data_IF_949545047844
#
_entry.id   IF_949545047844
#
_cell.length_a   1.000
_cell.length_b   1.000
_cell.length_c   1.000
_cell.angle_alpha   90.00
_cell.angle_beta   90.00
_cell.angle_gamma   90.00
#
_symmetry.space_group_name_H-M   'P 1'
#
loop_
_entity.id
_entity.type
_entity.pdbx_description
1 polymer ?
#
# COMPACT_ATOMS: atom_id res chain seq x y z
N UNK A 1 10.54 14.77 -10.53
CA UNK A 1 9.80 13.48 -11.10
C UNK A 1 9.56 14.33 -12.35
N UNK A 2 8.27 15.16 -12.50
CA UNK A 2 7.83 15.31 -14.03
C UNK A 2 8.79 15.11 -15.07
N UNK A 3 9.83 15.85 -14.80
CA UNK A 3 11.19 15.81 -16.39
C UNK A 3 11.91 14.21 -16.31
N UNK A 4 11.27 13.61 -15.05
CA UNK A 4 11.69 11.87 -15.00
C UNK A 4 10.11 11.21 -15.80
N UNK A 5 9.68 11.96 -16.28
CA UNK A 5 8.34 10.86 -16.21
C UNK A 5 6.85 10.46 -15.38
N UNK A 6 7.43 10.81 -14.38
CA UNK A 6 6.54 9.99 -13.04
C UNK A 6 5.45 11.00 -13.10
N UNK A 7 4.44 10.25 -13.38
CA UNK A 7 2.60 10.88 -13.24
C UNK A 7 2.26 10.69 -11.80
N UNK A 8 2.38 10.25 -10.73
CA UNK A 8 1.85 9.63 -9.39
C UNK A 8 2.64 10.09 -8.08
N UNK A 9 1.94 10.07 -6.92
CA UNK A 9 2.21 10.98 -6.14
C UNK A 9 1.64 9.98 -4.95
N UNK A 10 2.48 9.22 -4.27
CA UNK A 10 1.59 8.71 -2.74
C UNK A 10 1.90 9.18 -1.96
N UNK A 11 0.92 9.45 -1.05
CA UNK A 11 1.04 10.64 0.04
C UNK A 11 0.72 9.72 1.22
N UNK A 12 1.18 10.09 2.52
CA UNK A 12 0.80 9.97 3.65
C UNK A 12 -0.18 11.43 4.11
N UNK A 13 -1.37 11.05 4.56
CA UNK A 13 -2.38 11.90 4.59
C UNK A 13 -2.05 12.84 6.04
N UNK A 14 -0.90 12.54 6.72
CA UNK A 14 -1.25 13.43 7.62
C UNK A 14 0.43 14.34 7.47
N UNK A 15 1.04 13.90 6.20
CA UNK A 15 1.79 15.04 5.49
C UNK A 15 1.28 15.98 4.55
N UNK A 16 0.16 16.05 4.56
CA UNK A 16 -0.60 16.89 3.98
C UNK A 16 -1.45 18.17 4.86
N UNK A 17 -2.09 17.25 5.57
CA UNK A 17 -3.19 17.99 6.81
C UNK A 17 -2.64 16.89 7.88
N UNK A 18 -1.54 17.29 8.84
CA UNK A 18 -0.81 16.98 10.20
C UNK A 18 -2.04 16.53 11.03
N UNK A 19 -3.71 17.02 11.47
CA UNK A 19 -4.07 17.29 12.71
C UNK A 19 -5.30 16.37 11.68
N UNK A 20 -6.18 15.53 12.28
CA UNK A 20 -7.13 14.93 12.36
C UNK A 20 -7.59 14.67 10.01
N UNK A 21 -6.54 14.22 9.64
CA UNK A 21 -6.79 14.58 8.00
C UNK A 21 -7.90 13.94 7.11
N UNK A 22 -8.71 12.83 7.72
CA UNK A 22 -10.09 12.65 7.35
C UNK A 22 -10.88 13.45 7.62
N UNK A 23 -11.26 14.66 8.83
CA UNK A 23 -12.24 15.51 8.76
C UNK A 23 -12.62 16.57 7.91
N UNK A 24 -11.21 16.93 6.41
CA UNK A 24 -11.02 17.75 5.78
C UNK A 24 -10.73 17.75 4.35
N UNK A 25 -12.18 16.98 4.09
CA UNK A 25 -12.60 16.33 2.72
C UNK A 25 -12.03 17.40 1.58
N UNK A 26 -12.89 18.46 2.11
CA UNK A 26 -12.98 19.94 1.34
C UNK A 26 -11.04 20.35 0.61
N UNK A 27 -10.90 20.55 1.97
CA UNK A 27 -9.39 20.66 2.01
C UNK A 27 -8.34 19.96 1.24
N UNK A 28 -8.35 18.49 1.35
CA UNK A 28 -7.46 17.58 0.45
C UNK A 28 -8.12 18.13 -1.29
N UNK A 29 -9.49 17.76 -1.56
CA UNK A 29 -9.90 17.69 -2.25
C UNK A 29 -9.49 19.57 -3.18
N UNK A 30 -8.78 20.22 -2.75
CA UNK A 30 -8.40 21.64 -3.16
C UNK A 30 -6.98 21.26 -3.50
N UNK A 31 -6.19 20.69 -2.12
CA UNK A 31 -4.74 20.28 -2.49
C UNK A 31 -4.63 19.25 -3.96
N UNK A 32 -5.19 18.49 -4.01
CA UNK A 32 -5.24 17.59 -4.88
C UNK A 32 -5.31 18.16 -6.44
N UNK A 33 -6.62 18.94 -6.38
CA UNK A 33 -6.84 19.63 -7.67
C UNK A 33 -5.76 20.94 -8.19
N UNK A 34 -4.97 21.43 -7.18
CA UNK A 34 -3.91 22.16 -7.14
C UNK A 34 -2.86 21.24 -8.12
N UNK A 35 -2.38 20.20 -7.04
CA UNK A 35 -1.43 19.21 -7.70
C UNK A 35 -1.72 18.91 -9.32
N UNK A 36 -2.40 18.49 -9.55
CA UNK A 36 -3.37 17.77 -10.86
C UNK A 36 -3.21 18.76 -11.75
N UNK A 37 -3.23 20.31 -11.63
CA UNK A 37 -3.57 21.67 -12.02
C UNK A 37 -2.00 21.86 -12.50
N UNK A 38 -0.98 21.89 -11.54
CA UNK A 38 0.44 22.80 -11.49
C UNK A 38 1.37 22.02 -11.85
N UNK A 39 0.80 20.29 -11.47
CA UNK A 39 2.33 19.06 -11.42
C UNK A 39 1.65 18.69 -12.81
N UNK A 40 0.04 17.93 -13.07
CA UNK A 40 -0.42 17.10 -13.69
C UNK A 40 0.19 15.75 -13.26
N UNK A 41 0.42 15.63 -11.59
CA UNK A 41 0.29 14.27 -11.04
C UNK A 41 -1.50 13.94 -10.21
N UNK A 42 -0.98 12.40 -10.29
CA UNK A 42 -2.54 12.08 -10.07
C UNK A 42 -2.22 11.51 -8.67
N UNK A 43 -2.46 11.11 -7.36
CA UNK A 43 -2.42 10.60 -6.18
C UNK A 43 -2.94 8.95 -6.43
N UNK A 44 -2.35 8.24 -6.63
CA UNK A 44 -2.36 6.79 -7.31
C UNK A 44 -3.06 6.25 -5.63
N UNK A 45 -2.15 6.16 -4.98
CA UNK A 45 -1.97 5.44 -3.31
C UNK A 45 -1.89 6.34 -2.24
N UNK A 46 -2.51 5.95 -0.62
CA UNK A 46 -2.12 6.64 0.11
C UNK A 46 -1.54 5.77 1.42
N UNK A 47 -0.47 5.91 1.98
CA UNK A 47 0.28 4.91 3.23
C UNK A 47 -0.04 6.05 4.39
N UNK A 48 0.53 4.85 5.45
CA UNK A 48 0.47 5.15 6.78
C UNK A 48 -1.15 5.75 7.47
N UNK A 49 -2.26 5.16 7.13
CA UNK A 49 -3.69 5.53 7.15
C UNK A 49 -4.04 5.48 8.59
N UNK A 50 -3.44 4.51 9.13
CA UNK A 50 -3.65 4.66 10.51
C UNK A 50 -2.60 5.13 11.70
N UNK A 51 -1.62 6.26 11.17
CA UNK A 51 -0.96 6.99 11.67
C UNK A 51 -1.78 7.64 13.06
N UNK A 52 -0.84 7.38 13.98
CA UNK A 52 -1.20 7.84 15.54
C UNK A 52 -1.97 7.06 16.41
N UNK A 53 -2.96 5.80 15.78
CA UNK A 53 -3.42 5.03 16.16
C UNK A 53 -2.90 3.65 16.71
N UNK A 54 -3.51 3.58 18.32
CA UNK A 54 -2.58 2.40 18.79
C UNK A 54 -3.35 1.12 19.21
N UNK A 55 -5.01 1.25 19.17
CA UNK A 55 -6.07 0.21 18.99
C UNK A 55 -5.31 -1.16 18.31
N UNK A 56 -5.47 -2.49 18.39
CA UNK A 56 -5.23 -3.84 18.20
C UNK A 56 -6.47 -4.22 17.34
N UNK A 57 -5.91 -5.07 15.71
CA UNK A 57 -7.35 -5.50 14.99
C UNK A 57 -7.51 -6.87 15.87
N UNK A 58 -6.83 -7.59 16.55
CA UNK A 58 -7.12 -8.58 17.21
C UNK A 58 -7.06 -8.38 18.88
N UNK A 59 -7.43 -6.89 19.63
CA UNK A 59 -7.77 -6.50 20.80
C UNK A 59 -9.25 -6.87 20.99
N UNK A 60 -9.56 -5.84 21.80
CA UNK A 60 -10.91 -6.29 22.13
C UNK A 60 -12.15 -5.62 20.58
N UNK A 61 -13.48 -6.21 21.02
CA UNK A 61 -14.63 -5.31 19.97
C UNK A 61 -14.80 -4.35 19.92
N UNK A 62 -14.47 -3.15 20.99
CA UNK A 62 -14.45 -1.72 21.06
C UNK A 62 -12.92 -1.25 20.11
N UNK A 63 -12.18 -2.25 20.39
CA UNK A 63 -10.50 -1.66 19.61
C UNK A 63 -11.31 -1.56 17.95
N UNK A 64 -11.42 -2.87 17.79
CA UNK A 64 -11.99 -3.15 16.55
C UNK A 64 -13.08 -2.17 15.54
N UNK A 65 -13.82 -1.78 16.54
CA UNK A 65 -14.52 -0.99 15.68
C UNK A 65 -14.52 0.22 15.56
N UNK A 66 -13.08 1.00 16.55
CA UNK A 66 -12.68 1.74 15.89
C UNK A 66 -12.19 2.25 14.99
N UNK A 67 -11.07 0.56 15.07
CA UNK A 67 -10.21 0.62 13.48
C UNK A 67 -10.88 0.75 12.05
N UNK A 68 -11.99 0.00 12.65
CA UNK A 68 -13.21 -0.15 11.14
C UNK A 68 -13.45 1.46 10.60
N UNK A 69 -14.35 2.33 11.70
CA UNK A 69 -14.87 3.38 11.65
C UNK A 69 -13.58 4.56 11.36
N UNK A 70 -12.82 4.38 11.73
CA UNK A 70 -11.43 5.28 11.38
C UNK A 70 -11.41 4.90 9.90
N UNK A 71 -11.25 3.63 9.21
CA UNK A 71 -10.37 3.24 8.32
C UNK A 71 -11.29 3.44 7.29
N UNK A 72 -13.25 3.88 7.79
CA UNK A 72 -14.01 4.38 6.34
C UNK A 72 -13.83 5.59 6.15
N UNK A 73 -13.54 6.35 7.28
CA UNK A 73 -13.14 8.01 7.18
C UNK A 73 -11.57 7.74 6.03
N UNK A 74 -10.85 7.33 5.98
CA UNK A 74 -9.69 7.35 5.18
C UNK A 74 -10.12 6.67 4.09
N UNK A 75 -10.91 6.30 4.14
CA UNK A 75 -11.54 5.52 2.66
C UNK A 75 -12.15 6.53 2.07
N UNK A 76 -13.18 7.31 2.58
CA UNK A 76 -14.05 8.42 2.07
C UNK A 76 -12.88 9.59 1.48
N UNK A 77 -11.60 9.90 2.52
CA UNK A 77 -10.85 10.54 2.32
C UNK A 77 -9.75 10.53 0.68
N UNK A 78 -9.72 8.70 0.57
CA UNK A 78 -9.29 8.20 -0.85
C UNK A 78 -10.42 8.65 -1.77
N UNK A 79 -11.65 8.08 -1.39
CA UNK A 79 -12.29 8.47 -2.92
C UNK A 79 -12.55 10.42 -3.21
N UNK A 80 -12.81 11.05 -2.08
CA UNK A 80 -12.60 12.21 -2.58
C UNK A 80 -11.55 12.81 -3.36
N UNK A 81 -10.19 12.17 -3.56
CA UNK A 81 -9.27 12.41 -4.44
C UNK A 81 -9.30 11.38 -6.03
N UNK A 82 -9.97 10.60 -5.39
CA UNK A 82 -9.71 9.44 -6.40
C UNK A 82 -8.81 8.61 -6.41
N UNK A 83 -7.61 8.60 -4.94
CA UNK A 83 -7.28 7.81 -4.92
C UNK A 83 -7.52 5.95 -4.91
N UNK A 84 -6.93 5.10 -5.66
CA UNK A 84 -7.01 3.94 -5.67
C UNK A 84 -6.73 2.61 -5.38
N UNK A 85 -5.93 3.31 -3.87
CA UNK A 85 -5.05 2.25 -2.93
C UNK A 85 -5.00 2.82 -1.84
N UNK A 86 -5.43 2.05 -0.07
CA UNK A 86 -4.83 2.70 0.63
C UNK A 86 -3.94 1.34 1.36
N UNK A 87 -2.37 1.66 1.61
CA UNK A 87 -1.70 1.11 2.21
C UNK A 87 -2.06 0.41 3.50
N UNK A 88 -2.08 -1.16 3.64
CA UNK A 88 -2.42 -1.34 4.80
C UNK A 88 -1.32 -2.53 5.31
N UNK A 89 -0.41 -1.68 5.68
CA UNK A 89 1.12 -1.74 6.30
C UNK A 89 1.09 -2.20 7.97
N UNK A 90 0.52 -1.13 8.81
CA UNK A 90 0.92 -0.76 10.25
C UNK A 90 0.97 -2.38 10.85
N UNK A 91 2.35 -3.30 10.72
CA UNK A 91 2.56 -4.22 11.82
C UNK A 91 2.08 -4.39 13.00
N UNK A 92 2.27 -3.31 13.95
CA UNK A 92 2.03 -3.17 15.35
C UNK A 92 0.60 -2.88 15.70
N UNK A 93 0.17 -2.84 14.69
CA UNK A 93 -1.57 -3.05 15.26
C UNK A 93 -2.04 -4.31 14.51
N UNK A 94 -2.04 -5.32 14.22
CA UNK A 94 -2.05 -6.16 13.72
C UNK A 94 -0.83 -7.88 13.64
N UNK A 95 -0.59 -7.32 14.95
CA UNK A 95 -0.23 -8.95 15.87
C UNK A 95 -1.07 -9.85 16.25
N UNK A 96 -0.97 -11.23 15.92
CA UNK A 96 -1.65 -12.24 16.39
C UNK A 96 -1.24 -12.29 18.01
N UNK A 97 -2.41 -12.73 18.89
CA UNK A 97 -2.35 -13.05 19.91
C UNK A 97 -2.68 -14.15 20.13
N UNK A 98 -3.74 -15.00 19.36
CA UNK A 98 -4.10 -16.55 19.80
C UNK A 98 -4.78 -17.44 18.44
N UNK A 99 -5.06 -18.55 18.43
CA UNK A 99 -5.40 -19.08 17.60
C UNK A 99 -6.37 -18.70 16.73
N UNK A 100 -7.05 -17.74 17.38
CA UNK A 100 -8.72 -17.65 16.99
C UNK A 100 -8.91 -16.45 16.46
N UNK A 101 -7.47 -15.69 15.90
CA UNK A 101 -7.23 -14.22 15.37
C UNK A 101 -7.33 -14.59 13.94
N UNK A 102 -7.19 -15.78 13.29
CA UNK A 102 -7.95 -15.88 12.10
C UNK A 102 -9.05 -15.10 11.41
N UNK A 103 -10.00 -15.87 12.09
CA UNK A 103 -11.64 -15.27 11.76
C UNK A 103 -11.72 -14.13 12.09
N UNK A 104 -11.04 -13.47 13.04
CA UNK A 104 -11.20 -11.98 13.49
C UNK A 104 -10.63 -11.40 12.11
N UNK A 105 -9.93 -11.25 12.12
CA UNK A 105 -9.05 -11.16 10.37
C UNK A 105 -10.06 -11.01 9.03
N UNK A 106 -11.01 -12.14 9.17
CA UNK A 106 -11.16 -12.13 7.80
C UNK A 106 -12.27 -11.18 8.22
N UNK A 107 -13.47 -11.04 8.81
CA UNK A 107 -14.29 -10.48 9.39
C UNK A 107 -14.31 -8.87 9.11
N UNK A 108 -13.05 -8.72 9.90
CA UNK A 108 -12.23 -7.05 10.05
C UNK A 108 -11.91 -6.52 8.95
N UNK A 109 -11.42 -7.13 8.13
CA UNK A 109 -10.83 -6.99 6.32
C UNK A 109 -11.89 -7.20 5.49
N UNK A 110 -13.27 -8.07 5.24
CA UNK A 110 -13.90 -7.92 4.79
C UNK A 110 -15.37 -6.64 4.57
N UNK A 111 -15.34 -6.18 5.95
CA UNK A 111 -15.73 -5.11 6.58
C UNK A 111 -15.40 -4.02 5.91
N UNK A 112 -14.17 -3.62 6.18
CA UNK A 112 -13.25 -2.60 5.42
C UNK A 112 -12.93 -2.39 3.70
N UNK A 113 -12.85 -3.74 3.19
CA UNK A 113 -12.37 -4.09 2.02
C UNK A 113 -13.84 -3.96 0.91
N UNK A 114 -15.28 -4.55 1.60
CA UNK A 114 -16.38 -4.15 0.87
C UNK A 114 -16.75 -2.51 1.33
N UNK A 115 -16.87 -1.88 1.74
CA UNK A 115 -16.77 -0.63 2.00
C UNK A 115 -15.74 0.22 1.05
N UNK A 116 -14.49 -0.20 1.18
CA UNK A 116 -13.71 0.55 -0.16
C UNK A 116 -14.20 -0.03 -1.25
N UNK A 117 -14.69 -1.06 -2.02
CA UNK A 117 -15.22 -1.16 -3.11
C UNK A 117 -16.64 -0.22 -3.52
N UNK A 118 -17.54 -0.14 -2.37
CA UNK A 118 -18.35 0.66 -2.68
C UNK A 118 -18.13 1.99 -2.89
N UNK A 119 -17.16 2.66 -2.35
CA UNK A 119 -16.80 4.17 -2.58
C UNK A 119 -15.49 3.99 -3.70
N UNK A 120 -15.05 3.02 -4.52
CA UNK A 120 -14.70 2.72 -5.71
C UNK A 120 -12.86 2.67 -5.38
N UNK A 121 -12.51 2.89 -4.43
CA UNK A 121 -11.11 2.51 -4.00
C UNK A 121 -10.95 0.70 -3.20
N UNK A 122 -9.41 0.92 -3.00
CA UNK A 122 -9.30 -0.88 -2.31
C UNK A 122 -7.51 -0.58 -0.87
N UNK A 123 -8.58 -1.20 -0.33
CA UNK A 123 -7.57 -1.31 0.77
C UNK A 123 -6.18 -2.55 -0.11
N UNK A 124 -5.12 -2.08 0.15
CA UNK A 124 -4.14 -2.96 -0.47
C UNK A 124 -3.29 -3.49 0.73
N UNK A 125 -3.40 -4.59 1.13
CA UNK A 125 -2.69 -5.85 1.88
C UNK A 125 -1.55 -5.90 1.55
N UNK A 126 -0.64 -5.27 2.53
CA UNK A 126 1.09 -5.37 2.59
C UNK A 126 1.36 -6.42 3.00
N UNK A 127 2.73 -7.31 2.63
CA UNK A 127 2.77 -8.30 3.74
C UNK A 127 4.17 -7.24 4.43
N UNK A 128 4.70 -7.95 5.55
CA UNK A 128 5.82 -7.11 5.91
C UNK A 128 6.27 -8.47 6.56
N UNK A 129 7.75 -8.94 6.31
CA UNK A 129 8.39 -9.68 6.71
C UNK A 129 8.90 -9.48 8.25
N UNK A 130 9.23 -10.71 8.39
CA UNK A 130 9.33 -11.49 10.61
C UNK A 130 10.66 -10.10 10.79
N UNK A 131 10.91 -9.71 9.66
CA UNK A 131 12.41 -8.90 10.33
C UNK A 131 12.41 -7.68 11.06
N UNK A 132 10.68 -7.27 10.63
CA UNK A 132 10.22 -5.84 11.58
C UNK A 132 9.01 -6.38 12.23
N UNK A 133 9.46 -7.47 13.59
CA UNK A 133 8.84 -7.72 14.57
C UNK A 133 7.46 -8.13 14.26
N UNK A 134 6.84 -8.70 13.36
CA UNK A 134 5.84 -9.22 13.41
C UNK A 134 5.47 -10.36 13.13
N UNK A 135 4.18 -11.11 13.02
CA UNK A 135 3.84 -12.85 12.90
C UNK A 135 2.52 -12.72 12.28
N UNK A 136 1.76 -11.50 11.83
CA UNK A 136 1.19 -11.70 10.81
C UNK A 136 1.01 -11.52 9.57
N UNK A 137 0.51 -11.92 8.40
CA UNK A 137 1.16 -11.52 6.73
C UNK A 137 2.43 -11.15 6.55
N UNK A 138 3.43 -12.42 6.59
CA UNK A 138 5.11 -12.42 6.76
C UNK A 138 5.51 -12.18 5.22
N UNK A 139 4.61 -12.75 4.47
CA UNK A 139 4.71 -13.05 2.83
C UNK A 139 4.19 -12.91 1.79
N UNK A 140 4.19 -12.61 0.47
CA UNK A 140 3.39 -12.73 -0.48
C UNK A 140 2.17 -13.61 -0.55
N UNK A 141 2.13 -15.05 -0.36
CA UNK A 141 1.92 -15.99 -0.41
C UNK A 141 0.77 -15.78 0.51
N UNK A 142 1.19 -15.46 2.02
CA UNK A 142 0.24 -15.53 3.28
C UNK A 142 -0.71 -14.21 2.71
N UNK A 143 -0.18 -13.17 2.40
CA UNK A 143 -1.17 -12.06 2.09
C UNK A 143 -2.47 -12.54 0.48
N UNK A 144 -1.73 -13.07 -0.37
CA UNK A 144 -2.54 -13.73 -1.59
C UNK A 144 -3.74 -14.83 -0.68
N UNK A 145 -3.26 -15.20 0.00
CA UNK A 145 -4.31 -16.11 0.45
C UNK A 145 -5.53 -15.53 1.67
N UNK A 146 -4.88 -14.80 2.27
CA UNK A 146 -5.89 -14.16 3.14
C UNK A 146 -6.95 -12.99 1.82
N UNK A 147 -6.40 -12.48 0.64
CA UNK A 147 -7.19 -12.38 0.20
C UNK A 147 -7.94 -12.57 -0.21
N UNK A 148 -7.73 -13.90 -0.67
CA UNK A 148 -8.60 -15.06 -1.17
C UNK A 148 -9.81 -15.37 -0.47
N UNK A 149 -9.17 -15.50 1.11
CA UNK A 149 -10.22 -15.85 1.60
C UNK A 149 -11.20 -14.83 2.29
N UNK A 150 -10.90 -13.56 2.39
CA UNK A 150 -11.92 -12.52 2.55
C UNK A 150 -12.71 -12.30 1.63
N UNK A 151 -11.89 -12.12 0.34
CA UNK A 151 -12.99 -12.64 -0.91
C UNK A 151 -14.10 -11.06 -0.99
N UNK A 152 -13.30 -9.74 -1.25
CA UNK A 152 -14.01 -8.59 -1.41
C UNK A 152 -13.21 -8.12 -2.29
N UNK A 153 -13.73 -7.67 -2.94
CA UNK A 153 -13.40 -6.51 -4.46
C UNK A 153 -12.55 -5.07 -4.05
N UNK A 154 -12.65 -4.67 -2.90
CA UNK A 154 -12.02 -3.95 -2.07
C UNK A 154 -10.67 -3.91 -1.42
N UNK A 155 -10.89 -5.60 -1.32
CA UNK A 155 -9.49 -6.11 -0.43
C UNK A 155 -8.57 -6.42 -1.33
N UNK A 156 -7.17 -6.27 -1.67
CA UNK A 156 -6.20 -6.91 -2.72
C UNK A 156 -5.36 -6.47 -2.54
N UNK A 157 -3.71 -6.81 -3.24
CA UNK A 157 -2.57 -7.43 -2.98
C UNK A 157 -2.10 -5.61 -3.28
N UNK A 158 -1.21 -5.04 -2.30
CA UNK A 158 0.06 -4.44 -2.36
C UNK A 158 1.74 -4.84 -2.70
N UNK A 159 1.71 -5.26 -3.56
CA UNK A 159 2.88 -5.96 -3.62
C UNK A 159 4.31 -5.04 -3.03
N UNK A 160 4.91 -5.81 -2.21
CA UNK A 160 6.14 -4.41 -1.94
C UNK A 160 7.26 -5.73 -2.32
N UNK A 161 8.12 -5.07 -3.21
CA UNK A 161 9.77 -5.75 -3.32
C UNK A 161 10.31 -5.92 -2.37
N UNK A 162 10.45 -4.73 -1.57
CA UNK A 162 11.48 -5.20 -0.56
C UNK A 162 10.88 -6.22 0.55
N UNK A 163 9.74 -7.00 0.90
CA UNK A 163 9.06 -7.98 1.29
C UNK A 163 10.01 -9.63 0.52
N UNK A 164 9.90 -9.12 -0.82
CA UNK A 164 9.69 -10.36 -1.66
C UNK A 164 11.27 -10.48 -1.20
N UNK A 165 12.20 -9.50 -1.55
CA UNK A 165 13.51 -9.38 -1.08
C UNK A 165 14.09 -10.03 0.31
N UNK A 166 13.76 -9.97 1.13
CA UNK A 166 13.85 -9.91 2.99
C UNK A 166 13.42 -11.50 2.78
N UNK A 167 12.61 -11.91 1.85
CA UNK A 167 11.92 -13.51 2.43
C UNK A 167 13.14 -14.17 1.17
N UNK A 168 13.46 -13.89 -0.22
CA UNK A 168 13.78 -14.87 -1.31
C UNK A 168 13.10 -15.08 -2.33
N UNK A 169 11.67 -14.43 -2.06
CA UNK A 169 10.50 -14.78 -3.62
C UNK A 169 10.88 -14.63 -4.54
N UNK A 170 10.81 -15.27 -5.64
CA UNK A 170 10.60 -14.96 -6.92
C UNK A 170 9.21 -14.52 -7.21
N UNK A 171 8.90 -13.78 -8.13
CA UNK A 171 7.88 -13.63 -9.37
C UNK A 171 6.78 -14.38 -9.08
N UNK A 172 7.48 -15.82 -9.21
CA UNK A 172 6.30 -17.15 -9.74
C UNK A 172 5.42 -17.00 -8.20
N UNK A 173 5.38 -16.52 -6.97
CA UNK A 173 4.61 -16.76 -6.34
C UNK A 173 3.76 -15.46 -6.36
N UNK A 174 3.64 -14.92 -7.88
CA UNK A 174 2.33 -14.03 -8.22
C UNK A 174 1.29 -14.80 -9.22
N UNK A 175 1.87 -16.30 -9.50
CA UNK A 175 1.48 -16.94 -10.57
C UNK A 175 -0.14 -17.06 -9.90
N UNK A 176 -1.42 -16.89 -10.75
CA UNK A 176 -2.63 -17.40 -10.55
C UNK A 176 -3.54 -16.11 -9.53
N UNK A 177 -2.28 -15.21 -8.99
CA UNK A 177 -2.81 -13.96 -8.67
C UNK A 177 -2.88 -12.80 -9.09
N UNK A 178 -2.64 -12.83 -10.41
CA UNK A 178 -2.88 -11.32 -11.01
C UNK A 178 -3.54 -10.37 -11.10
N UNK A 179 -4.32 -10.63 -11.05
CA UNK A 179 -5.91 -10.04 -11.23
C UNK A 179 -5.87 -9.16 -9.37
N UNK A 180 -5.42 -9.53 -8.46
CA UNK A 180 -5.14 -9.06 -7.16
C UNK A 180 -4.64 -8.32 -6.72
N UNK A 181 -3.55 -8.02 -7.98
CA UNK A 181 -2.47 -6.60 -7.93
C UNK A 181 -3.09 -5.56 -8.07
N UNK A 182 -3.11 -5.02 -7.66
CA UNK A 182 -3.58 -3.15 -7.00
C UNK A 182 -2.48 -2.61 -6.93
N UNK A 183 -1.65 -2.30 -6.15
CA UNK A 183 -0.11 -1.25 -6.43
C UNK A 183 0.82 -2.26 -6.17
N UNK A 184 1.78 -1.43 -6.67
CA UNK A 184 3.43 -2.10 -6.69
C UNK A 184 4.55 -1.41 -6.21
N UNK A 185 5.13 -1.61 -4.88
CA UNK A 185 6.26 -1.01 -4.08
C UNK A 185 7.22 -1.48 -4.62
N UNK A 186 8.31 -0.62 -5.28
CA UNK A 186 9.88 -0.98 -5.60
C UNK A 186 10.35 -0.25 -4.19
N UNK A 187 10.75 -1.17 -3.23
CA UNK A 187 11.24 -0.85 -2.19
C UNK A 187 12.43 -1.75 -1.88
N UNK A 188 13.56 -1.51 -0.92
CA UNK A 188 15.00 -2.00 -0.41
C UNK A 188 14.25 -2.87 1.30
N UNK A 189 14.45 -4.17 1.87
CA UNK A 189 14.45 -4.24 2.91
C UNK A 189 14.74 -3.21 3.88
N UNK A 190 14.01 -2.31 4.90
CA UNK A 190 14.33 -1.08 6.27
C UNK A 190 14.39 -0.17 5.23
N UNK A 191 13.56 0.20 3.95
CA UNK A 191 13.72 1.47 3.32
C UNK A 191 14.82 1.95 3.01
N UNK A 192 15.91 1.03 2.71
CA UNK A 192 17.13 1.53 1.97
C UNK A 192 17.06 2.06 0.66
N UNK A 193 18.06 2.86 0.12
CA UNK A 193 18.11 3.26 -1.28
C UNK A 193 18.17 2.13 -1.59
N UNK A 194 17.29 2.49 -3.19
CA UNK A 194 17.07 1.25 -3.93
C UNK A 194 18.55 0.70 -4.76
N UNK A 195 18.73 -0.46 -5.17
CA UNK A 195 19.45 -1.12 -5.56
C UNK A 195 19.13 -1.58 -6.92
N UNK A 196 19.84 -2.38 -7.66
CA UNK A 196 19.57 -2.96 -9.08
C UNK A 196 19.76 -4.14 -8.81
N UNK A 197 18.23 -4.55 -9.06
CA UNK A 197 18.13 -6.42 -9.24
C UNK A 197 17.63 -7.28 -10.27
N UNK A 198 18.09 -8.54 -10.66
CA UNK A 198 17.51 -8.60 -11.61
C UNK A 198 15.88 -9.03 -11.28
N UNK A 199 15.48 -9.28 -9.96
CA UNK A 199 14.18 -9.55 -9.53
C UNK A 199 12.83 -8.21 -10.17
N UNK A 200 13.74 -7.15 -9.60
CA UNK A 200 13.42 -5.88 -10.47
C UNK A 200 12.56 -6.37 -12.38
N UNK A 201 13.39 -6.47 -12.81
CA UNK A 201 13.96 -7.30 -14.75
C UNK A 201 12.45 -7.84 -14.60
N UNK A 202 12.57 -9.05 -13.14
CA UNK A 202 11.41 -10.25 -13.94
C UNK A 202 10.50 -9.80 -13.32
N UNK A 203 10.26 -8.69 -12.45
CA UNK A 203 8.47 -8.32 -11.99
C UNK A 203 7.77 -7.49 -13.57
N UNK A 204 9.10 -6.77 -13.87
CA UNK A 204 8.63 -5.58 -15.15
C UNK A 204 7.97 -6.64 -16.07
N UNK A 205 8.58 -7.86 -16.79
CA UNK A 205 8.62 -8.56 -17.82
C UNK A 205 6.85 -9.71 -17.19
N UNK A 206 6.60 -9.83 -15.30
CA UNK A 206 5.89 -10.24 -15.22
C UNK A 206 4.31 -9.68 -15.46
N UNK A 207 4.41 -8.26 -15.30
CA UNK A 207 3.77 -7.01 -14.53
C UNK A 207 2.99 -6.72 -16.33
N UNK A 208 3.95 -6.52 -17.43
CA UNK A 208 3.84 -6.61 -18.44
C UNK A 208 3.17 -7.51 -19.53
N UNK A 209 3.57 -8.81 -18.82
CA UNK A 209 2.53 -10.35 -19.62
C UNK A 209 1.54 -9.92 -19.34
N UNK A 210 0.83 -9.36 -17.77
CA UNK A 210 -0.47 -9.55 -17.58
C UNK A 210 -1.22 -8.21 -17.95
N UNK A 211 -0.70 -7.20 -18.48
CA UNK A 211 -0.87 -6.13 -19.41
C UNK A 211 -1.36 -5.08 -18.24
N UNK A 212 -0.67 -5.04 -17.00
CA UNK A 212 -0.89 -4.28 -15.49
C UNK A 212 -1.03 -3.07 -15.54
N UNK A 213 -2.54 -2.43 -15.36
CA UNK A 213 -2.49 -1.28 -15.63
C UNK A 213 -2.68 -0.26 -14.12
N UNK A 214 -2.35 -0.47 -13.18
CA UNK A 214 -1.75 0.18 -12.28
C UNK A 214 -0.65 0.42 -11.98
N UNK A 215 -0.40 1.32 -10.56
CA UNK A 215 1.22 2.17 -10.41
C UNK A 215 2.42 1.40 -10.16
N UNK A 216 3.19 1.89 -10.15
CA UNK A 216 4.49 1.49 -9.27
C UNK A 216 5.08 2.30 -8.92
N UNK A 217 5.28 2.47 -7.88
CA UNK A 217 5.77 3.72 -6.59
C UNK A 217 7.28 3.03 -6.40
N UNK A 218 7.73 4.13 -6.14
CA UNK A 218 8.96 3.65 -5.43
C UNK A 218 9.14 4.30 -4.12
N UNK A 219 9.24 3.72 -3.13
CA UNK A 219 9.19 3.51 -1.22
C UNK A 219 10.82 3.68 -0.96
N UNK A 220 10.96 4.87 -0.28
CA UNK A 220 12.50 4.50 -0.13
C UNK A 220 11.94 5.37 1.56
N UNK A 221 13.05 5.65 2.46
CA UNK A 221 13.24 6.39 3.73
C UNK A 221 13.69 7.40 2.98
N UNK A 222 13.86 8.45 4.29
CA UNK A 222 14.64 9.68 3.84
C UNK A 222 15.67 9.99 3.41
N UNK A 223 15.95 10.42 2.74
CA UNK A 223 17.32 10.52 2.05
C UNK A 223 18.21 12.12 2.33
N UNK A 224 19.17 12.04 2.62
CA UNK A 224 20.08 13.14 3.03
C UNK A 224 20.57 13.93 1.11
N UNK A 225 20.73 12.95 0.44
CA UNK A 225 20.96 13.58 -0.87
C UNK A 225 20.02 13.16 -1.64
N UNK A 226 19.51 14.13 -2.37
CA UNK A 226 18.55 13.97 -3.60
C UNK A 226 19.00 13.75 -4.53
N UNK A 227 20.43 13.51 -4.91
CA UNK A 227 21.15 12.78 -5.72
C UNK A 227 20.62 11.01 -5.73
N UNK A 228 20.57 10.21 -4.78
CA UNK A 228 19.86 9.07 -4.19
C UNK A 228 18.69 9.09 -4.69
N UNK A 229 18.04 9.77 -4.68
CA UNK A 229 16.79 9.98 -5.14
C UNK A 229 16.42 10.20 -6.71
N UNK A 230 17.03 10.70 -7.35
CA UNK A 230 17.07 10.86 -8.87
C UNK A 230 17.74 9.79 -9.53
N UNK A 231 18.77 9.08 -8.85
CA UNK A 231 19.24 8.04 -9.13
C UNK A 231 18.53 6.60 -9.39
N UNK A 232 17.44 6.50 -8.37
CA UNK A 232 16.89 5.84 -8.22
C UNK A 232 15.24 5.80 -8.68
N UNK A 233 14.94 6.74 -8.98
CA UNK A 233 14.08 7.16 -10.05
C UNK A 233 14.25 7.18 -11.30
N UNK A 234 15.34 7.76 -12.13
CA UNK A 234 16.10 7.24 -13.19
C UNK A 234 16.25 5.19 -13.74
N UNK A 235 16.34 4.93 -12.73
CA UNK A 235 16.92 3.22 -12.79
C UNK A 235 15.17 2.65 -12.83
N UNK A 236 14.07 3.14 -11.44
CA UNK A 236 13.15 2.43 -12.02
C UNK A 236 12.14 2.86 -13.12
N UNK A 237 12.28 3.93 -13.77
CA UNK A 237 12.11 4.30 -14.80
C UNK A 237 12.65 3.43 -16.00
N UNK A 238 13.83 3.54 -15.69
CA UNK A 238 14.40 2.84 -16.88
C UNK A 238 14.18 0.90 -16.84
N UNK A 239 13.70 0.28 -15.80
CA UNK A 239 12.85 -0.75 -15.53
C UNK A 239 11.35 -0.99 -16.58
N UNK A 240 10.61 0.10 -15.60
CA UNK A 240 9.08 -0.17 -15.64
C UNK A 240 8.66 0.74 -16.36
N UNK A 241 9.17 1.88 -17.34
CA UNK A 241 8.80 2.16 -18.32
C UNK A 241 8.66 1.95 -19.93
#
# INVERSE_FOLDING_TARGET
MKRLGFEGLEIAPTRIIPQEPYRHLKEIYSWKTELEKKYGFLVPSMQSIWFGRKELVFGNAAERNALIEYTKKAIDFAATIRCKNLVFVKPKNRSLQNSCDECIALDFFKTIGDYAAEMGTAIGMEANPTIYNTNFINDTASAIDLIRQVNSKGFLLNLDVGTMIANGESVDVLCGAENLINHVHISEPFLKPIEHRTLHKDLENFLREMNYQGFVSIEMGTQENVDVVEQAMDYVKGVFA
#
